data_IF_110364386127
#
_entry.id   IF_110364386127
#
_cell.length_a   1.000
_cell.length_b   1.000
_cell.length_c   1.000
_cell.angle_alpha   90.00
_cell.angle_beta   90.00
_cell.angle_gamma   90.00
#
_symmetry.space_group_name_H-M   'P 1'
#
loop_
_entity.id
_entity.type
_entity.pdbx_description
1 polymer ?
#
# COMPACT_ATOMS: atom_id res chain seq x y z
N UNK A 1 10.19 -40.09 -45.92
CA UNK A 1 9.23 -39.58 -46.57
C UNK A 1 8.29 -38.58 -45.18
N UNK A 2 8.29 -36.73 -45.64
CA UNK A 2 8.07 -36.08 -44.27
C UNK A 2 6.48 -36.25 -44.46
N UNK A 3 6.36 -36.27 -43.18
CA UNK A 3 4.39 -35.74 -42.98
C UNK A 3 4.55 -34.78 -43.11
N UNK A 4 3.72 -33.60 -44.37
CA UNK A 4 3.28 -32.45 -44.04
C UNK A 4 2.20 -31.96 -43.38
N UNK A 5 2.52 -31.36 -42.61
CA UNK A 5 1.61 -30.93 -41.55
C UNK A 5 0.56 -30.83 -41.92
N UNK A 6 -0.77 -30.83 -41.73
CA UNK A 6 -2.40 -30.16 -42.06
C UNK A 6 -2.72 -28.44 -41.50
N UNK A 7 -2.55 -27.66 -42.34
CA UNK A 7 -2.29 -26.26 -42.07
C UNK A 7 -3.73 -26.45 -41.31
N UNK A 8 -3.99 -26.63 -40.00
CA UNK A 8 -4.95 -26.18 -39.56
C UNK A 8 -6.34 -24.67 -39.76
N UNK A 9 -7.10 -24.97 -39.93
CA UNK A 9 -7.46 -23.17 -40.41
C UNK A 9 -8.19 -23.00 -39.45
N UNK A 10 -8.20 -21.68 -38.05
CA UNK A 10 -8.78 -21.53 -37.03
C UNK A 10 -10.08 -21.34 -37.27
N UNK A 11 -11.02 -21.98 -36.59
CA UNK A 11 -12.66 -21.95 -37.03
C UNK A 11 -13.25 -20.19 -36.40
N UNK A 12 -13.77 -20.31 -37.78
CA UNK A 12 -14.21 -18.29 -37.26
C UNK A 12 -14.63 -17.93 -36.27
N UNK A 13 -15.27 -19.24 -34.95
CA UNK A 13 -15.44 -18.80 -33.73
C UNK A 13 -14.33 -18.34 -32.78
N UNK A 14 -13.06 -19.01 -33.48
CA UNK A 14 -11.90 -18.72 -32.86
C UNK A 14 -11.11 -17.85 -33.38
N UNK A 15 -11.25 -16.91 -34.41
CA UNK A 15 -10.59 -16.21 -34.78
C UNK A 15 -11.36 -14.71 -34.55
N UNK A 16 -12.39 -14.65 -34.75
CA UNK A 16 -13.44 -13.97 -33.69
C UNK A 16 -13.50 -14.07 -32.02
N UNK A 17 -12.28 -14.65 -31.57
CA UNK A 17 -12.24 -15.01 -30.06
C UNK A 17 -10.97 -13.93 -29.98
N UNK A 18 -10.13 -14.52 -31.28
CA UNK A 18 -8.42 -13.90 -30.97
C UNK A 18 -8.39 -12.64 -31.01
N UNK A 19 -9.20 -12.22 -32.11
CA UNK A 19 -9.99 -10.44 -32.49
C UNK A 19 -9.96 -9.89 -31.18
N UNK A 20 -10.79 -10.56 -30.91
CA UNK A 20 -11.88 -9.45 -29.52
C UNK A 20 -10.73 -9.57 -28.65
N UNK A 21 -10.05 -10.69 -28.45
CA UNK A 21 -8.48 -10.26 -27.23
C UNK A 21 -7.80 -9.31 -27.88
N UNK A 22 -7.49 -9.86 -28.87
CA UNK A 22 -6.39 -8.08 -29.50
C UNK A 22 -6.50 -6.98 -29.09
N UNK A 23 -7.98 -6.82 -29.61
CA UNK A 23 -8.89 -5.43 -29.20
C UNK A 23 -8.50 -5.30 -28.13
N UNK A 24 -9.38 -6.25 -27.20
CA UNK A 24 -9.48 -5.67 -25.73
C UNK A 24 -7.44 -5.72 -24.82
N UNK A 25 -6.71 -5.82 -25.75
CA UNK A 25 -5.52 -5.48 -25.34
C UNK A 25 -4.90 -4.37 -25.90
N UNK A 26 -5.03 -3.71 -27.33
CA UNK A 26 -4.68 -2.86 -28.14
C UNK A 26 -5.44 -1.82 -27.69
N UNK A 27 -6.79 -1.71 -26.52
CA UNK A 27 -7.50 -0.54 -26.11
C UNK A 27 -6.11 -0.30 -24.99
N UNK A 28 -5.59 0.65 -25.09
CA UNK A 28 -4.36 1.05 -23.86
C UNK A 28 -5.06 1.57 -23.05
N UNK A 29 -5.11 0.61 -21.80
CA UNK A 29 -5.94 0.51 -20.44
C UNK A 29 -5.85 2.20 -20.22
N UNK A 30 -6.20 3.32 -20.25
CA UNK A 30 -6.06 4.98 -19.68
C UNK A 30 -5.52 4.06 -17.96
N UNK A 31 -4.95 4.84 -17.48
CA UNK A 31 -4.47 4.72 -16.03
C UNK A 31 -5.27 5.73 -15.58
N UNK A 32 -6.12 5.15 -14.98
CA UNK A 32 -7.38 6.23 -14.28
C UNK A 32 -6.52 6.52 -13.19
N UNK A 33 -6.64 8.03 -13.01
CA UNK A 33 -5.95 9.03 -12.05
C UNK A 33 -6.64 8.84 -10.52
N UNK A 34 -5.80 8.59 -9.51
CA UNK A 34 -6.41 8.34 -8.25
C UNK A 34 -7.03 9.29 -7.83
N UNK A 35 -8.03 8.69 -6.89
CA UNK A 35 -9.14 9.68 -6.29
C UNK A 35 -8.98 9.25 -4.78
N UNK A 36 -9.30 9.96 -3.82
CA UNK A 36 -9.62 9.59 -2.36
C UNK A 36 -11.01 10.14 -2.19
N UNK A 37 -11.73 9.45 -2.05
CA UNK A 37 -13.01 9.77 -1.78
C UNK A 37 -13.89 11.19 -2.62
N UNK A 38 -13.18 10.61 -3.98
CA UNK A 38 -13.63 11.92 -4.93
C UNK A 38 -12.59 13.21 -5.12
N UNK A 39 -11.48 13.29 -4.16
CA UNK A 39 -10.78 14.21 -4.32
C UNK A 39 -9.47 13.76 -4.94
N UNK A 40 -8.70 14.72 -6.15
CA UNK A 40 -7.54 14.70 -6.43
C UNK A 40 -6.54 14.22 -4.98
N UNK A 41 -5.22 13.79 -5.45
CA UNK A 41 -3.78 13.99 -4.42
C UNK A 41 -3.74 15.55 -4.35
N UNK A 42 -3.56 16.13 -4.88
CA UNK A 42 -3.48 17.82 -5.30
C UNK A 42 -4.37 18.74 -4.30
N UNK A 43 -5.70 18.33 -4.49
CA UNK A 43 -6.62 18.54 -3.26
C UNK A 43 -6.13 18.62 -2.12
N UNK A 44 -6.13 17.10 -1.80
CA UNK A 44 -6.26 16.42 -0.43
C UNK A 44 -4.55 17.36 0.22
N UNK A 45 -3.29 17.79 -0.33
CA UNK A 45 -2.42 18.28 0.44
C UNK A 45 -2.57 19.30 0.47
N UNK A 46 -3.42 20.47 -0.33
CA UNK A 46 -3.36 21.96 -0.17
C UNK A 46 -4.78 21.77 0.84
N UNK A 47 -5.63 20.93 0.94
CA UNK A 47 -6.86 20.58 2.37
C UNK A 47 -6.42 21.32 3.97
N UNK A 48 -7.25 21.80 4.28
CA UNK A 48 -6.41 21.87 6.10
C UNK A 48 -6.92 20.46 6.37
N UNK A 49 -6.58 20.06 7.92
CA UNK A 49 -6.27 19.16 8.56
C UNK A 49 -8.36 19.58 9.51
N UNK A 50 -8.30 21.04 9.70
CA UNK A 50 -9.13 21.13 10.69
C UNK A 50 -10.18 22.17 9.97
N UNK A 51 -11.13 22.52 10.55
CA UNK A 51 -12.81 23.54 9.54
C UNK A 51 -11.65 24.89 10.43
N UNK A 52 -12.00 25.87 9.42
CA UNK A 52 -11.15 26.97 9.09
C UNK A 52 -12.04 28.09 9.86
N UNK A 53 -13.41 27.41 9.44
CA UNK A 53 -14.55 28.81 9.68
C UNK A 53 -15.55 28.35 8.59
N UNK A 54 -16.60 27.33 9.00
CA UNK A 54 -17.92 26.87 8.88
C UNK A 54 -17.81 26.34 6.95
N UNK A 55 -16.47 25.70 6.98
CA UNK A 55 -16.14 25.35 5.64
C UNK A 55 -16.38 23.64 6.17
N UNK A 56 -17.08 22.96 6.02
CA UNK A 56 -17.43 21.39 5.86
C UNK A 56 -16.53 20.70 4.88
N UNK A 57 -15.59 20.98 4.55
CA UNK A 57 -14.24 20.36 3.39
C UNK A 57 -12.70 20.74 4.31
N UNK A 58 -12.48 19.75 5.06
CA UNK A 58 -11.76 19.57 5.93
C UNK A 58 -10.99 17.77 5.83
N UNK A 59 -9.43 17.56 6.03
CA UNK A 59 -8.90 16.62 5.41
C UNK A 59 -9.33 15.31 6.96
N UNK A 60 -9.27 15.66 8.04
CA UNK A 60 -10.15 14.85 9.16
C UNK A 60 -11.58 14.46 8.75
N UNK A 61 -12.47 14.89 8.07
CA UNK A 61 -13.61 14.33 7.49
C UNK A 61 -13.66 13.49 7.07
N UNK A 62 -13.17 12.86 5.89
CA UNK A 62 -12.74 12.45 5.13
C UNK A 62 -11.65 10.93 5.39
N UNK A 63 -11.01 11.10 6.60
CA UNK A 63 -10.39 9.99 7.31
C UNK A 63 -11.33 8.88 7.83
N UNK A 64 -10.79 7.81 7.99
CA UNK A 64 -11.55 6.93 8.92
C UNK A 64 -11.36 7.23 10.24
N UNK A 65 -12.45 6.85 11.26
CA UNK A 65 -13.02 7.27 12.55
C UNK A 65 -11.92 6.93 13.63
N UNK A 66 -11.28 6.17 13.33
CA UNK A 66 -10.09 5.51 14.04
C UNK A 66 -8.84 6.65 13.73
N UNK A 67 -8.70 7.63 13.27
CA UNK A 67 -7.32 8.17 12.15
C UNK A 67 -8.07 9.53 13.14
N UNK A 68 -9.52 10.07 12.19
CA UNK A 68 -10.03 11.31 12.96
C UNK A 68 -10.00 11.19 14.04
N UNK A 69 -10.11 10.39 15.23
CA UNK A 69 -10.21 10.59 16.73
C UNK A 69 -8.62 10.82 17.35
N UNK A 70 -7.67 10.02 16.68
CA UNK A 70 -6.18 9.99 16.79
C UNK A 70 -6.07 11.76 16.27
N UNK A 71 -6.31 12.32 15.42
CA UNK A 71 -5.75 13.66 14.88
C UNK A 71 -6.78 14.59 15.79
N UNK A 72 -7.88 14.62 16.03
CA UNK A 72 -8.67 15.34 16.92
C UNK A 72 -8.42 15.85 18.25
N UNK A 73 -8.10 14.23 18.55
CA UNK A 73 -7.19 14.33 20.67
C UNK A 73 -5.55 15.15 20.69
N UNK A 74 -4.76 15.14 18.87
CA UNK A 74 -3.97 15.71 19.12
C UNK A 74 -3.18 14.31 18.63
N UNK A 75 -1.70 14.83 18.05
CA UNK A 75 -0.59 14.33 17.94
C UNK A 75 0.55 13.73 19.02
N UNK A 76 0.90 12.82 19.32
CA UNK A 76 1.97 13.17 19.92
C UNK A 76 3.19 13.85 19.75
N UNK A 77 3.99 14.31 20.75
CA UNK A 77 4.99 15.93 20.47
C UNK A 77 6.25 15.31 19.85
N UNK A 78 6.23 13.60 19.37
CA UNK A 78 6.97 12.65 18.53
C UNK A 78 6.33 12.35 17.12
N UNK A 79 5.48 12.71 17.24
CA UNK A 79 4.65 12.27 15.93
C UNK A 79 4.34 13.86 15.05
N UNK A 80 4.22 14.50 15.60
CA UNK A 80 4.60 15.75 15.15
C UNK A 80 5.99 15.89 14.52
N UNK A 81 7.23 16.10 15.80
CA UNK A 81 8.47 15.95 14.99
C UNK A 81 8.08 14.91 13.52
N UNK A 82 8.28 14.26 13.90
CA UNK A 82 8.03 12.95 12.44
C UNK A 82 7.45 13.51 11.53
N UNK A 83 6.12 14.04 11.26
CA UNK A 83 5.62 15.04 10.11
C UNK A 83 6.12 16.01 9.91
N UNK A 84 7.01 16.97 10.57
CA UNK A 84 7.94 18.31 10.45
C UNK A 84 9.15 17.54 9.60
N UNK A 85 9.31 16.60 9.72
CA UNK A 85 10.83 16.00 9.58
C UNK A 85 10.43 15.39 7.98
N UNK A 86 9.38 14.69 7.98
CA UNK A 86 9.11 14.36 6.57
C UNK A 86 8.92 15.50 6.10
N UNK A 87 8.09 16.90 6.09
CA UNK A 87 7.89 17.96 5.83
C UNK A 87 9.56 18.67 5.08
N UNK A 88 10.18 18.86 5.96
CA UNK A 88 11.58 19.19 5.67
C UNK A 88 12.47 18.27 4.89
N UNK A 89 12.44 16.93 5.12
CA UNK A 89 12.94 16.33 4.58
C UNK A 89 13.24 16.03 3.11
N UNK A 90 14.37 16.64 2.38
CA UNK A 90 15.15 16.68 1.01
C UNK A 90 15.10 15.09 0.62
N UNK A 91 15.20 14.05 1.51
CA UNK A 91 15.63 13.01 0.96
C UNK A 91 14.12 11.93 0.91
N UNK A 92 14.37 11.34 0.39
CA UNK A 92 12.99 10.23 0.09
C UNK A 92 12.69 9.07 0.99
N UNK A 93 13.93 8.77 1.40
CA UNK A 93 13.99 7.87 2.30
C UNK A 93 13.92 8.22 3.76
N UNK A 94 13.13 8.05 4.97
CA UNK A 94 13.22 8.73 6.03
C UNK A 94 12.93 7.14 6.90
N UNK A 95 13.88 6.89 8.11
CA UNK A 95 13.57 6.08 8.93
C UNK A 95 12.76 6.27 10.55
N UNK A 96 11.77 5.65 10.79
CA UNK A 96 10.85 5.60 11.79
C UNK A 96 10.70 4.59 12.96
N UNK A 97 10.48 4.95 14.11
CA UNK A 97 9.69 3.96 14.85
C UNK A 97 8.54 4.12 15.04
N UNK A 98 7.80 5.08 14.84
CA UNK A 98 6.79 5.41 14.96
C UNK A 98 5.59 4.73 14.12
N UNK A 99 5.23 3.75 14.57
CA UNK A 99 4.24 2.45 14.03
C UNK A 99 2.69 3.28 14.29
N UNK A 100 2.57 3.95 14.39
CA UNK A 100 0.94 4.62 15.40
C UNK A 100 0.61 5.80 14.36
N UNK A 101 1.74 6.29 13.60
CA UNK A 101 1.08 7.50 12.76
C UNK A 101 0.15 7.13 11.58
N UNK A 102 -0.79 8.31 11.77
CA UNK A 102 -1.72 7.80 10.65
C UNK A 102 -0.65 8.33 8.85
N UNK A 103 -1.48 7.57 7.93
CA UNK A 103 -0.69 8.20 6.72
C UNK A 103 -1.25 9.48 6.43
N UNK A 104 -0.73 10.61 5.88
CA UNK A 104 -1.29 11.81 5.25
C UNK A 104 -0.92 12.19 3.93
N UNK A 105 -1.69 12.83 3.75
CA UNK A 105 -1.40 13.24 1.84
C UNK A 105 0.11 13.65 1.21
N UNK A 106 0.10 14.25 2.69
CA UNK A 106 2.14 14.59 2.64
C UNK A 106 3.05 13.78 2.26
N UNK A 107 2.76 12.74 2.58
CA UNK A 107 3.77 11.73 3.03
C UNK A 107 3.67 10.50 1.82
N UNK A 108 2.64 11.27 0.76
CA UNK A 108 2.52 10.50 -0.48
C UNK A 108 4.15 10.48 -1.46
N UNK A 109 4.41 9.81 -1.97
CA UNK A 109 5.97 9.86 -2.91
C UNK A 109 7.00 10.30 -1.89
N UNK A 110 6.72 9.80 -0.58
CA UNK A 110 7.83 9.05 0.22
C UNK A 110 8.18 7.81 0.28
N UNK A 111 9.35 7.64 0.87
CA UNK A 111 9.65 6.10 1.52
C UNK A 111 9.91 5.94 2.70
N UNK A 112 9.20 5.51 3.37
CA UNK A 112 9.23 5.90 4.79
C UNK A 112 9.77 4.11 5.69
N UNK A 113 10.79 3.93 5.90
CA UNK A 113 11.35 2.78 6.50
C UNK A 113 10.57 3.13 8.24
N UNK A 114 9.71 2.09 7.81
CA UNK A 114 9.07 1.58 9.33
C UNK A 114 9.76 0.26 10.24
N UNK A 115 10.46 1.00 11.35
CA UNK A 115 10.62 -0.45 12.42
C UNK A 115 9.75 -1.53 12.98
N UNK A 116 10.42 -2.42 12.13
CA UNK A 116 9.32 -3.91 12.88
C UNK A 116 9.88 -4.66 13.83
N UNK A 117 10.42 -4.04 14.67
CA UNK A 117 11.31 -4.64 15.78
C UNK A 117 12.86 -5.18 15.84
N UNK A 118 12.95 -5.64 14.50
CA UNK A 118 14.60 -5.90 14.39
C UNK A 118 14.90 -5.03 13.52
N UNK A 119 14.09 -4.92 12.00
CA UNK A 119 14.62 -4.21 11.15
C UNK A 119 13.83 -3.12 10.91
N UNK A 120 14.82 -2.31 9.86
CA UNK A 120 13.47 -1.35 9.38
C UNK A 120 12.97 -1.62 7.63
N UNK A 121 11.82 -1.58 7.90
CA UNK A 121 11.35 -2.03 6.54
C UNK A 121 10.71 -0.87 5.91
N UNK A 122 11.30 -0.56 4.58
CA UNK A 122 11.19 0.63 3.75
C UNK A 122 9.30 -0.24 3.15
N UNK A 123 9.11 1.14 3.07
CA UNK A 123 7.75 1.16 2.54
C UNK A 123 7.13 2.93 2.07
N UNK A 124 7.26 2.65 0.35
CA UNK A 124 6.97 3.33 -0.34
C UNK A 124 5.73 3.42 -0.23
N UNK A 125 5.14 5.01 0.13
CA UNK A 125 4.42 5.36 0.45
C UNK A 125 3.16 5.32 -0.91
N UNK A 126 1.87 4.92 -0.85
CA UNK A 126 1.08 5.07 -2.30
C UNK A 126 -0.05 5.88 -2.03
N UNK A 127 -0.53 6.42 -2.56
CA UNK A 127 -1.96 7.34 -3.20
C UNK A 127 -2.94 6.22 -2.03
N UNK A 128 -2.91 5.25 -2.31
CA UNK A 128 -3.75 4.19 -1.91
C UNK A 128 -3.73 3.83 -0.16
N UNK A 129 -2.78 4.05 0.50
CA UNK A 129 -2.05 4.25 2.07
C UNK A 129 -3.18 5.00 2.83
N UNK A 130 -3.56 6.32 2.63
CA UNK A 130 -4.23 7.46 3.08
C UNK A 130 -5.35 6.96 3.77
N UNK A 131 -5.45 7.28 4.99
CA UNK A 131 -5.86 6.88 6.13
C UNK A 131 -6.12 5.45 6.56
N UNK A 132 -4.15 4.94 6.57
CA UNK A 132 -4.24 4.36 7.52
C UNK A 132 -2.79 4.00 8.08
N UNK A 133 -2.64 3.39 8.91
CA UNK A 133 -1.29 3.02 9.91
C UNK A 133 0.30 2.71 9.32
N UNK A 134 1.09 3.64 9.78
CA UNK A 134 2.53 3.10 8.93
C UNK A 134 2.60 1.89 9.82
N UNK A 135 1.94 1.50 11.08
CA UNK A 135 2.40 0.03 11.25
C UNK A 135 1.48 -1.11 10.76
N UNK A 136 0.78 -0.94 10.11
CA UNK A 136 -0.05 -1.85 8.81
C UNK A 136 0.84 -2.40 8.20
N UNK A 137 2.11 -1.63 7.26
CA UNK A 137 2.35 -1.93 6.08
C UNK A 137 4.16 -2.90 6.82
N UNK A 138 3.89 -2.50 7.85
CA UNK A 138 5.59 -3.39 8.38
C UNK A 138 5.27 -4.29 9.37
N UNK A 139 5.05 -5.48 9.20
CA UNK A 139 4.66 -6.88 9.99
C UNK A 139 5.73 -7.21 11.10
N UNK A 140 5.70 -7.45 12.07
CA UNK A 140 6.36 -7.56 13.44
C UNK A 140 6.92 -9.13 13.42
N UNK A 141 5.76 -9.96 12.94
CA UNK A 141 5.91 -11.39 13.26
C UNK A 141 6.26 -12.29 11.82
N UNK A 142 6.73 -13.26 11.94
CA UNK A 142 6.88 -13.46 10.62
C UNK A 142 5.62 -14.96 10.48
N UNK A 143 5.16 -15.04 9.44
CA UNK A 143 4.14 -15.67 9.35
C UNK A 143 4.61 -17.42 9.38
N UNK A 144 3.90 -18.23 10.26
CA UNK A 144 4.43 -19.31 10.66
C UNK A 144 3.08 -20.30 10.15
N UNK A 145 3.99 -21.48 8.76
CA UNK A 145 2.94 -21.75 7.81
C UNK A 145 3.11 -23.65 8.50
N UNK A 146 2.38 -24.29 9.36
CA UNK A 146 2.60 -25.44 9.93
C UNK A 146 2.20 -26.46 8.24
N UNK A 147 3.58 -26.62 7.73
CA UNK A 147 3.69 -27.84 6.83
C UNK A 147 3.59 -29.02 7.68
N UNK A 148 4.84 -29.31 8.30
CA UNK A 148 4.79 -31.20 8.98
C UNK A 148 6.08 -30.62 9.87
N UNK A 149 6.23 -31.79 10.66
CA UNK A 149 7.23 -31.72 11.92
C UNK A 149 8.90 -31.15 11.13
N UNK A 150 9.03 -30.13 11.87
CA UNK A 150 10.66 -29.56 11.99
C UNK A 150 10.70 -28.81 10.31
N UNK A 151 9.66 -28.58 9.50
CA UNK A 151 9.87 -27.89 8.51
C UNK A 151 8.35 -26.31 8.75
N UNK A 152 8.96 -25.64 8.96
CA UNK A 152 8.48 -24.40 8.97
C UNK A 152 8.04 -24.23 10.13
N UNK A 153 8.18 -24.76 11.95
CA UNK A 153 7.69 -24.17 13.08
C UNK A 153 8.59 -23.47 13.59
N UNK A 154 8.21 -23.33 15.14
CA UNK A 154 8.85 -22.37 15.89
C UNK A 154 9.76 -23.00 16.21
N UNK A 155 11.06 -22.47 16.99
CA UNK A 155 12.25 -23.38 17.50
C UNK A 155 12.00 -24.78 18.58
N UNK A 156 10.99 -24.48 19.00
CA UNK A 156 10.62 -25.48 20.05
C UNK A 156 10.33 -26.74 19.48
N UNK A 157 9.55 -26.99 17.94
CA UNK A 157 9.11 -27.78 17.32
C UNK A 157 10.37 -28.38 16.37
N UNK A 158 11.46 -27.95 16.63
CA UNK A 158 12.49 -28.59 15.56
C UNK A 158 13.14 -29.78 16.01
N UNK A 159 13.02 -30.54 16.71
CA UNK A 159 13.36 -31.83 17.55
C UNK A 159 12.12 -32.60 17.10
N UNK A 160 13.01 -33.61 15.77
CA UNK A 160 11.68 -34.61 14.86
C UNK A 160 12.74 -35.74 15.53
N UNK A 161 12.21 -36.33 16.51
CA UNK A 161 13.21 -37.85 17.26
C UNK A 161 13.05 -38.97 16.02
N UNK A 162 14.54 -38.95 15.86
CA UNK A 162 15.29 -40.00 14.85
C UNK A 162 14.61 -41.70 15.22
N UNK A 163 13.95 -42.20 14.84
CA UNK A 163 13.44 -42.81 15.68
C UNK A 163 14.77 -44.58 14.56
#
# INVERSE_FOLDING_TARGET
>A
MGRKKKKSFMTPKASRRKARKRLSTTTARQKKEFTYRGYDIETLVNMPMFPEEGSDEYLARLLPARVRRSIVRGLSEQNEKFRDRVQRSKSNTIRTHRRDMPILPEFVGKTIAVHNGQNFVEVDVKPEMIGHYLGEFAITRRGVAHSGPGVGATRSSKHVPLK
#
